data_IF_524266986550
#
_entry.id   IF_524266986550
#
_cell.length_a   1.000
_cell.length_b   1.000
_cell.length_c   1.000
_cell.angle_alpha   90.00
_cell.angle_beta   90.00
_cell.angle_gamma   90.00
#
_symmetry.space_group_name_H-M   'P 1'
#
loop_
_entity.id
_entity.type
_entity.pdbx_description
1 polymer ?
#
# COMPACT_ATOMS: atom_id res chain seq x y z
N UNK A 1 -43.71 -8.14 -7.27
CA UNK A 1 -43.65 -10.04 -7.20
C UNK A 1 -42.39 -10.23 -7.86
N UNK A 2 -40.78 -10.06 -7.63
CA UNK A 2 -40.32 -11.05 -6.28
C UNK A 2 -39.25 -10.62 -6.32
N UNK A 3 -38.77 -9.29 -5.30
CA UNK A 3 -38.00 -9.23 -4.32
C UNK A 3 -37.50 -10.11 -3.35
N UNK A 4 -36.74 -10.80 -3.35
CA UNK A 4 -36.28 -12.07 -2.79
C UNK A 4 -34.95 -12.48 -2.23
N UNK A 5 -34.75 -11.97 -1.22
CA UNK A 5 -33.43 -11.87 0.03
C UNK A 5 -32.07 -12.33 -0.59
N UNK A 6 -31.09 -11.36 -0.59
CA UNK A 6 -29.52 -12.39 -0.41
C UNK A 6 -28.97 -11.82 0.51
N UNK A 7 -28.98 -11.93 1.59
CA UNK A 7 -28.18 -11.37 2.58
C UNK A 7 -27.87 -12.43 3.40
N UNK A 8 -26.62 -13.11 3.39
CA UNK A 8 -26.13 -13.97 4.03
C UNK A 8 -25.63 -13.29 5.33
N UNK A 9 -26.44 -13.28 6.58
CA UNK A 9 -25.59 -13.26 8.06
C UNK A 9 -24.92 -13.54 8.06
N UNK A 10 -23.35 -13.42 7.54
CA UNK A 10 -21.74 -14.07 8.48
C UNK A 10 -22.25 -13.68 10.01
N UNK A 11 -22.81 -15.10 10.57
CA UNK A 11 -22.83 -15.54 12.38
C UNK A 11 -20.89 -15.43 12.42
N UNK A 12 -20.58 -14.80 12.51
CA UNK A 12 -18.97 -14.39 13.23
C UNK A 12 -19.35 -15.41 14.26
N UNK A 13 -18.94 -16.74 14.19
CA UNK A 13 -19.01 -17.74 15.62
C UNK A 13 -18.51 -17.09 16.70
N UNK A 14 -18.93 -16.47 17.61
CA UNK A 14 -18.44 -16.04 18.95
C UNK A 14 -17.64 -16.92 19.72
N UNK A 15 -16.52 -17.04 20.27
CA UNK A 15 -16.01 -17.37 21.17
C UNK A 15 -16.70 -18.50 22.16
N UNK A 16 -16.69 -19.63 22.32
CA UNK A 16 -17.54 -20.37 22.77
C UNK A 16 -16.81 -19.94 24.34
N UNK A 17 -17.46 -20.51 25.43
CA UNK A 17 -17.23 -20.03 26.44
C UNK A 17 -16.39 -20.29 27.19
N UNK A 18 -15.57 -21.44 27.48
CA UNK A 18 -13.96 -21.91 27.22
C UNK A 18 -12.98 -20.66 26.76
N UNK A 19 -13.05 -20.33 25.68
CA UNK A 19 -11.81 -19.49 24.63
C UNK A 19 -12.00 -18.18 26.01
N UNK A 20 -12.91 -18.03 26.65
CA UNK A 20 -13.16 -16.78 27.32
C UNK A 20 -12.30 -16.71 29.09
N UNK A 21 -12.87 -18.10 29.49
CA UNK A 21 -12.29 -18.47 30.65
C UNK A 21 -10.15 -18.65 30.55
N UNK A 22 -10.08 -18.76 29.35
CA UNK A 22 -8.05 -18.70 29.42
C UNK A 22 -7.50 -17.62 28.92
N UNK A 23 -8.55 -16.45 29.27
CA UNK A 23 -7.82 -15.12 28.92
C UNK A 23 -7.81 -14.56 30.40
N UNK A 24 -8.50 -15.59 31.56
CA UNK A 24 -8.35 -15.04 32.70
C UNK A 24 -6.85 -15.77 33.58
N UNK A 25 -6.88 -16.19 33.34
CA UNK A 25 -5.08 -16.91 33.83
C UNK A 25 -3.89 -16.23 32.71
N UNK A 26 -3.51 -15.56 33.33
CA UNK A 26 -2.21 -14.49 32.93
C UNK A 26 -0.95 -15.25 31.97
N UNK A 27 -1.47 -16.12 30.99
CA UNK A 27 -0.51 -16.71 30.26
C UNK A 27 -0.72 -17.12 29.01
N UNK A 28 -1.18 -16.49 28.21
CA UNK A 28 -1.39 -16.68 26.96
C UNK A 28 0.08 -17.35 26.15
N UNK A 29 0.21 -18.53 26.08
CA UNK A 29 1.36 -19.22 25.50
C UNK A 29 1.49 -18.23 23.85
N UNK A 30 2.70 -17.98 23.75
CA UNK A 30 3.33 -17.33 22.71
C UNK A 30 2.50 -18.07 21.17
N UNK A 31 1.72 -17.24 20.87
CA UNK A 31 0.75 -17.59 19.39
C UNK A 31 2.28 -18.23 18.86
N UNK A 32 2.49 -19.75 18.68
CA UNK A 32 3.00 -20.31 17.72
C UNK A 32 2.92 -19.60 16.26
N UNK A 33 4.41 -19.58 15.74
CA UNK A 33 4.14 -19.45 14.46
C UNK A 33 3.43 -20.11 13.63
N UNK A 34 2.48 -19.72 12.80
CA UNK A 34 1.63 -20.96 11.83
C UNK A 34 2.85 -21.31 10.71
N UNK A 35 3.59 -20.37 10.54
CA UNK A 35 4.53 -20.65 8.75
C UNK A 35 5.70 -19.19 9.05
N UNK A 36 6.44 -19.36 8.12
CA UNK A 36 7.22 -17.65 7.74
C UNK A 36 7.62 -17.87 6.39
N UNK A 37 7.23 -16.72 5.80
CA UNK A 37 7.16 -16.69 4.82
C UNK A 37 8.51 -14.94 4.04
N UNK A 38 8.94 -15.33 3.09
CA UNK A 38 9.58 -14.10 2.40
C UNK A 38 10.86 -14.14 1.43
N UNK A 39 10.63 -13.52 0.59
CA UNK A 39 11.81 -13.75 -0.84
C UNK A 39 12.38 -12.62 0.04
N UNK A 40 14.15 -13.10 -0.44
CA UNK A 40 15.12 -12.09 -0.19
C UNK A 40 15.29 -10.69 -1.56
N UNK A 41 15.31 -9.80 -0.97
CA UNK A 41 14.80 -8.44 -1.56
C UNK A 41 15.95 -8.35 -3.12
N UNK A 42 15.67 -7.88 -3.74
CA UNK A 42 17.06 -7.52 -5.45
C UNK A 42 17.34 -6.66 -4.35
N UNK A 43 18.63 -6.47 -5.09
CA UNK A 43 19.68 -5.22 -5.13
C UNK A 43 19.13 -3.64 -5.57
N UNK A 44 18.45 -3.87 -6.81
CA UNK A 44 18.12 -2.61 -6.63
C UNK A 44 16.64 -2.90 -7.25
N UNK A 45 15.46 -2.06 -6.85
CA UNK A 45 14.02 -2.18 -7.35
C UNK A 45 13.73 -2.14 -8.61
N UNK A 46 12.63 -2.21 -9.50
CA UNK A 46 12.28 -2.08 -10.34
C UNK A 46 12.43 -0.61 -11.03
N UNK A 47 12.56 0.50 -10.46
CA UNK A 47 12.20 1.42 -10.93
C UNK A 47 11.00 2.19 -10.75
N UNK A 48 10.35 3.06 -11.15
CA UNK A 48 8.92 3.53 -11.18
C UNK A 48 8.52 4.62 -12.14
N UNK A 49 7.72 4.25 -13.33
CA UNK A 49 7.06 5.47 -13.97
C UNK A 49 5.94 6.31 -13.99
N UNK A 50 6.21 7.37 -13.97
CA UNK A 50 5.04 8.62 -13.19
C UNK A 50 4.46 8.82 -14.59
N UNK A 51 2.95 8.89 -14.84
CA UNK A 51 2.49 9.31 -16.12
C UNK A 51 1.34 10.64 -15.95
N UNK A 52 2.05 11.76 -17.13
CA UNK A 52 1.05 12.53 -16.86
C UNK A 52 0.17 12.84 -18.21
N UNK A 53 -0.54 14.06 -18.16
CA UNK A 53 -1.00 14.75 -19.71
C UNK A 53 -1.11 16.13 -19.30
N UNK A 54 -0.08 16.32 -20.27
CA UNK A 54 0.00 17.96 -20.07
C UNK A 54 -1.23 18.87 -20.89
N UNK A 55 -2.21 19.48 -19.66
CA UNK A 55 -3.38 20.27 -19.67
C UNK A 55 -2.75 21.49 -19.74
N UNK A 56 -2.98 22.46 -21.17
CA UNK A 56 -2.67 23.89 -21.31
C UNK A 56 -2.64 25.13 -20.33
N UNK A 57 -1.95 25.71 -19.77
CA UNK A 57 -1.87 26.99 -18.95
C UNK A 57 -2.37 28.05 -19.47
N UNK A 58 -3.99 27.83 -20.15
CA UNK A 58 -4.77 29.24 -20.50
C UNK A 58 -4.11 29.07 -22.16
N UNK A 59 -4.67 29.62 -23.34
CA UNK A 59 -4.84 29.69 -24.63
C UNK A 59 -3.18 30.22 -24.80
N UNK A 60 -2.71 31.07 -24.13
CA UNK A 60 -1.48 31.82 -24.54
C UNK A 60 0.16 31.18 -23.77
N UNK A 61 0.02 29.97 -22.79
CA UNK A 61 1.28 29.71 -22.49
C UNK A 61 1.69 28.51 -22.57
N UNK A 62 2.85 28.92 -23.74
CA UNK A 62 3.94 27.41 -24.33
C UNK A 62 4.79 27.45 -22.90
N UNK A 63 3.99 26.88 -21.95
CA UNK A 63 5.04 25.31 -21.22
C UNK A 63 6.42 24.70 -21.94
N UNK A 64 7.58 25.30 -21.40
CA UNK A 64 8.27 24.26 -21.89
C UNK A 64 8.49 22.95 -20.67
N UNK A 65 8.91 21.76 -21.09
CA UNK A 65 9.01 20.67 -20.27
C UNK A 65 9.73 20.48 -18.93
N UNK A 66 10.70 21.38 -19.15
CA UNK A 66 11.55 22.22 -17.55
C UNK A 66 10.60 22.54 -16.95
N UNK A 67 9.73 23.43 -17.34
CA UNK A 67 9.02 24.41 -16.24
C UNK A 67 7.93 24.06 -15.90
N UNK A 68 7.48 23.14 -16.64
CA UNK A 68 6.15 21.94 -16.30
C UNK A 68 6.71 21.20 -15.20
N UNK A 69 7.60 20.96 -15.19
CA UNK A 69 8.30 19.48 -13.84
C UNK A 69 8.66 20.40 -12.92
N UNK A 70 9.46 21.41 -13.25
CA UNK A 70 10.18 22.41 -11.47
C UNK A 70 9.15 23.06 -11.12
N UNK A 71 7.65 23.52 -11.78
CA UNK A 71 6.77 24.17 -10.77
C UNK A 71 5.64 22.77 -10.61
N UNK A 72 5.06 22.03 -11.00
CA UNK A 72 4.25 20.89 -10.61
C UNK A 72 4.48 20.15 -9.92
N UNK A 73 5.99 19.63 -9.76
CA UNK A 73 7.12 18.47 -8.71
C UNK A 73 8.15 18.82 -8.14
N UNK A 74 7.91 19.99 -7.57
CA UNK A 74 8.93 20.90 -6.62
C UNK A 74 9.55 19.88 -5.35
N UNK A 75 8.31 18.76 -4.71
CA UNK A 75 8.67 18.04 -4.08
C UNK A 75 9.82 16.57 -5.00
N UNK A 76 9.88 16.79 -6.01
CA UNK A 76 10.51 15.41 -6.63
C UNK A 76 12.03 15.53 -6.58
N UNK A 77 11.93 16.41 -7.39
CA UNK A 77 13.53 17.42 -7.18
C UNK A 77 13.58 18.75 -7.56
N UNK A 78 14.47 19.49 -7.24
CA UNK A 78 14.73 21.20 -8.04
C UNK A 78 15.04 20.85 -9.27
N UNK A 79 14.71 22.16 -9.79
CA UNK A 79 15.22 22.79 -11.40
C UNK A 79 16.37 21.40 -11.42
N UNK A 80 17.76 21.79 -11.12
CA UNK A 80 18.74 20.90 -11.33
C UNK A 80 18.52 19.69 -11.62
N UNK A 81 17.63 19.09 -10.26
CA UNK A 81 17.88 18.18 -10.77
C UNK A 81 16.74 17.21 -11.77
N UNK A 82 15.84 18.04 -11.98
CA UNK A 82 14.49 17.97 -12.78
C UNK A 82 15.44 18.16 -14.51
N UNK A 83 16.50 19.14 -14.64
CA UNK A 83 17.09 18.98 -15.58
C UNK A 83 18.08 18.13 -16.13
N UNK A 84 18.82 17.68 -14.81
CA UNK A 84 19.58 16.26 -15.08
C UNK A 84 18.45 15.17 -15.62
N UNK A 85 17.48 15.01 -15.00
CA UNK A 85 16.84 13.94 -15.62
C UNK A 85 16.32 13.88 -16.77
N UNK A 86 15.70 15.04 -17.46
CA UNK A 86 15.66 15.15 -19.09
C UNK A 86 17.04 15.17 -19.52
N UNK A 87 18.12 15.44 -19.42
CA UNK A 87 19.13 14.93 -20.34
C UNK A 87 19.58 13.78 -20.10
N UNK A 88 19.03 13.18 -19.06
CA UNK A 88 19.70 11.72 -19.37
C UNK A 88 18.74 10.51 -19.72
N UNK A 89 17.85 11.32 -20.16
CA UNK A 89 16.83 10.34 -21.35
C UNK A 89 15.62 9.67 -20.37
N UNK A 90 15.66 10.17 -19.22
CA UNK A 90 14.50 9.89 -18.09
C UNK A 90 12.70 10.09 -18.42
N UNK A 91 12.75 10.90 -19.31
CA UNK A 91 11.29 11.20 -20.20
C UNK A 91 11.23 11.03 -21.12
N UNK A 92 9.69 10.87 -21.70
CA UNK A 92 9.30 10.63 -22.60
C UNK A 92 7.85 11.43 -22.97
N UNK A 93 7.84 11.74 -24.48
CA UNK A 93 6.71 12.47 -24.25
C UNK A 93 6.06 11.71 -25.63
N UNK A 94 4.93 11.31 -25.63
CA UNK A 94 4.06 10.81 -26.44
C UNK A 94 4.90 9.77 -26.94
N UNK A 95 5.91 8.34 -26.15
CA UNK A 95 6.46 7.67 -26.38
C UNK A 95 7.42 7.84 -26.89
N UNK A 96 8.01 8.87 -27.17
CA UNK A 96 9.57 9.20 -27.61
C UNK A 96 10.31 10.00 -26.81
N UNK A 97 11.74 9.37 -26.65
CA UNK A 97 12.36 9.75 -25.19
C UNK A 97 13.12 11.47 -25.77
N UNK A 98 13.07 12.15 -24.59
CA UNK A 98 13.13 13.47 -25.01
C UNK A 98 14.48 14.30 -23.89
N UNK A 99 15.15 14.69 -24.51
CA UNK A 99 16.31 15.11 -23.76
C UNK A 99 16.55 16.65 -23.47
N UNK A 100 16.08 17.24 -24.51
CA UNK A 100 15.90 18.69 -24.12
C UNK A 100 15.17 19.56 -23.57
N UNK A 101 15.58 20.06 -22.14
CA UNK A 101 14.46 20.63 -21.00
C UNK A 101 13.45 21.26 -21.71
N UNK A 102 14.11 22.59 -22.79
CA UNK A 102 13.15 23.79 -23.22
C UNK A 102 12.45 23.52 -24.64
N UNK A 103 11.87 21.90 -24.66
CA UNK A 103 10.92 21.42 -25.44
C UNK A 103 9.89 22.05 -25.02
N UNK A 104 9.13 22.36 -26.18
CA UNK A 104 7.88 23.24 -26.18
C UNK A 104 6.26 22.16 -25.73
N UNK A 105 5.48 22.11 -24.90
CA UNK A 105 4.94 21.17 -24.51
C UNK A 105 3.67 21.56 -25.39
N UNK A 106 2.93 20.32 -26.06
CA UNK A 106 1.49 20.70 -26.67
C UNK A 106 0.27 20.25 -25.95
N UNK A 107 -0.72 20.79 -25.66
CA UNK A 107 -1.97 20.55 -25.12
C UNK A 107 -2.56 19.37 -25.36
N UNK A 108 -2.49 17.99 -24.47
CA UNK A 108 -2.75 16.64 -25.09
C UNK A 108 -1.32 15.55 -24.67
N UNK A 109 -0.44 16.30 -24.38
CA UNK A 109 0.82 15.40 -24.71
C UNK A 109 1.03 14.55 -23.47
N UNK A 110 1.53 13.35 -23.61
CA UNK A 110 1.38 12.11 -22.63
C UNK A 110 2.75 12.09 -21.85
N UNK A 111 3.35 12.83 -21.37
CA UNK A 111 4.64 12.71 -20.64
C UNK A 111 4.44 11.32 -19.14
N UNK A 112 5.73 10.56 -19.78
CA UNK A 112 5.95 10.03 -18.65
C UNK A 112 7.73 10.10 -18.55
N UNK A 113 7.74 10.11 -17.13
CA UNK A 113 8.86 10.26 -16.01
C UNK A 113 9.31 8.97 -15.30
N UNK A 114 10.30 8.49 -16.23
CA UNK A 114 11.05 7.25 -15.68
C UNK A 114 12.25 7.43 -14.91
N UNK A 115 11.96 7.10 -13.58
CA UNK A 115 12.71 7.13 -12.21
C UNK A 115 13.44 5.78 -12.15
N UNK A 116 14.86 5.66 -12.54
CA UNK A 116 15.42 4.21 -12.47
C UNK A 116 15.33 3.52 -11.77
N UNK A 117 15.70 2.58 -11.09
CA UNK A 117 15.81 1.30 -10.49
C UNK A 117 17.16 1.82 -9.74
N UNK A 118 16.75 1.73 -8.10
CA UNK A 118 17.57 2.53 -7.02
C UNK A 118 17.96 1.06 -5.93
N UNK A 119 18.92 1.21 -4.66
CA UNK A 119 18.71 0.10 -3.90
C UNK A 119 18.34 1.15 -2.32
N UNK A 120 17.49 0.39 -2.63
CA UNK A 120 16.71 0.60 -1.25
C UNK A 120 17.29 0.40 0.11
N UNK A 121 16.89 1.07 1.33
CA UNK A 121 17.59 0.59 1.87
C UNK A 121 17.25 -0.50 2.72
N UNK A 122 18.68 -1.34 4.11
CA UNK A 122 17.65 -2.56 3.96
C UNK A 122 16.51 -2.41 4.51
N UNK A 123 15.86 -3.97 4.94
CA UNK A 123 14.82 -3.71 5.36
C UNK A 123 14.63 -5.61 5.72
N UNK A 124 14.17 -6.11 6.82
CA UNK A 124 14.12 -7.60 6.65
C UNK A 124 12.89 -8.10 6.20
N UNK A 125 12.81 -9.01 4.99
CA UNK A 125 11.92 -9.69 4.06
C UNK A 125 11.26 -10.67 4.84
N UNK A 126 11.96 -11.64 5.94
CA UNK A 126 10.96 -12.34 6.65
C UNK A 126 9.57 -11.74 7.27
N UNK A 127 8.50 -12.28 7.11
CA UNK A 127 7.16 -12.06 7.84
C UNK A 127 7.08 -13.83 8.44
N UNK A 128 6.70 -13.43 9.59
CA UNK A 128 5.68 -14.80 10.23
C UNK A 128 4.09 -14.46 10.85
N UNK A 129 3.27 -15.62 9.99
CA UNK A 129 2.27 -15.61 10.35
C UNK A 129 1.37 -16.11 11.77
N UNK A 130 0.64 -15.54 12.11
CA UNK A 130 0.38 -16.06 13.43
C UNK A 130 -0.86 -16.55 13.38
N UNK A 131 -1.86 -15.86 12.35
CA UNK A 131 -3.27 -16.64 11.91
C UNK A 131 -3.79 -16.29 10.65
N UNK A 132 -4.23 -17.60 10.02
CA UNK A 132 -4.88 -17.55 8.58
C UNK A 132 -5.90 -18.09 8.92
N UNK A 133 -7.09 -17.80 7.78
CA UNK A 133 -8.05 -18.20 7.56
C UNK A 133 -8.75 -17.98 5.86
N UNK A 134 -9.78 -17.98 5.77
CA UNK A 134 -10.38 -17.55 4.24
C UNK A 134 -10.16 -15.88 3.89
N UNK A 135 -10.84 -14.95 5.07
CA UNK A 135 -11.09 -14.05 4.86
C UNK A 135 -9.74 -13.24 5.24
N UNK A 136 -8.83 -13.43 6.46
CA UNK A 136 -7.84 -13.11 6.88
C UNK A 136 -6.67 -13.16 7.38
N UNK A 137 -5.44 -12.86 7.16
CA UNK A 137 -4.32 -13.04 7.65
C UNK A 137 -3.40 -11.94 8.77
N UNK A 138 -2.94 -12.47 10.03
CA UNK A 138 -2.52 -12.03 11.00
C UNK A 138 -0.92 -12.01 10.83
N UNK A 139 -0.25 -10.86 10.78
CA UNK A 139 1.58 -10.78 10.42
C UNK A 139 2.29 -10.57 11.93
N UNK A 140 3.20 -10.80 12.67
CA UNK A 140 4.12 -10.38 13.00
C UNK A 140 4.99 -9.44 12.57
N UNK A 141 4.98 -8.87 11.86
CA UNK A 141 6.16 -7.31 11.55
C UNK A 141 6.97 -7.02 12.04
N UNK A 142 7.79 -7.44 11.85
CA UNK A 142 9.44 -7.07 12.42
C UNK A 142 9.66 -5.45 11.86
N UNK A 143 10.38 -5.01 13.05
CA UNK A 143 10.81 -3.36 13.19
C UNK A 143 11.82 -3.14 12.03
N UNK A 144 11.71 -1.54 11.23
CA UNK A 144 12.71 -2.06 10.26
C UNK A 144 11.84 -2.23 8.68
N UNK A 145 10.66 -2.72 8.68
CA UNK A 145 10.09 -3.04 7.61
C UNK A 145 8.89 -2.19 7.76
N UNK A 146 9.12 -1.46 6.62
CA UNK A 146 7.75 -0.20 5.44
C UNK A 146 6.44 -1.76 5.48
N UNK A 147 5.44 -0.48 5.95
CA UNK A 147 3.93 -1.33 5.32
C UNK A 147 3.56 -1.43 4.27
N UNK A 148 3.40 -0.59 3.84
CA UNK A 148 3.23 0.39 2.08
C UNK A 148 4.17 1.14 1.57
N UNK A 149 3.92 1.34 0.09
CA UNK A 149 5.44 2.21 -0.52
C UNK A 149 5.57 3.15 -0.20
N UNK A 150 6.54 4.02 0.59
CA UNK A 150 6.51 5.24 0.62
C UNK A 150 8.33 5.99 0.59
N UNK A 151 8.00 6.80 0.60
CA UNK A 151 9.56 7.90 -0.43
C UNK A 151 10.83 6.95 -0.63
N UNK A 152 11.58 6.16 -0.27
CA UNK A 152 12.70 5.32 -0.44
C UNK A 152 12.22 4.30 -0.67
N UNK A 153 11.74 3.51 -0.25
CA UNK A 153 11.08 1.99 0.28
C UNK A 153 9.85 2.01 -0.97
N UNK A 154 9.89 1.46 -2.47
CA UNK A 154 8.96 1.01 -2.94
C UNK A 154 8.29 -1.02 -2.67
N UNK A 155 9.45 -1.52 -3.05
CA UNK A 155 9.75 -3.13 -2.74
C UNK A 155 9.93 -3.26 -1.94
N UNK A 156 10.83 -3.08 -0.81
CA UNK A 156 11.12 -3.52 0.78
C UNK A 156 10.09 -3.52 1.36
N UNK A 157 8.93 -4.21 1.38
CA UNK A 157 7.78 -3.29 1.69
C UNK A 157 6.72 -4.63 2.38
N UNK A 158 6.31 -4.91 3.42
CA UNK A 158 5.00 -6.19 3.44
C UNK A 158 3.78 -6.41 2.26
N UNK A 159 3.62 -5.29 1.74
CA UNK A 159 2.79 -5.19 0.37
C UNK A 159 3.53 -6.12 -0.58
N UNK A 160 5.05 -5.80 -0.99
CA UNK A 160 5.57 -6.22 -1.84
C UNK A 160 5.49 -7.98 -1.22
N UNK A 161 6.06 -8.23 -0.15
CA UNK A 161 5.87 -9.69 -0.08
C UNK A 161 4.57 -10.83 0.35
N UNK A 162 3.69 -9.70 0.17
CA UNK A 162 2.13 -10.50 0.02
C UNK A 162 1.90 -11.36 -1.31
N UNK A 163 2.34 -9.46 -2.35
CA UNK A 163 1.82 -10.33 -3.24
C UNK A 163 2.87 -10.79 -4.47
N UNK A 164 4.41 -11.08 -3.76
CA UNK A 164 4.65 -12.40 -4.19
C UNK A 164 4.95 -13.64 -3.83
N UNK A 165 4.15 -13.68 -3.32
CA UNK A 165 3.79 -15.03 -1.95
C UNK A 165 2.71 -15.66 -3.01
N UNK A 166 2.43 -17.10 -3.19
CA UNK A 166 1.09 -17.30 -3.77
C UNK A 166 0.37 -18.01 -2.24
N UNK A 167 -0.99 -17.55 -2.88
CA UNK A 167 -2.31 -17.38 -1.81
C UNK A 167 -2.91 -18.45 -1.82
N UNK A 168 -3.74 -18.62 -1.26
CA UNK A 168 -4.90 -19.73 -1.14
C UNK A 168 -5.88 -18.67 -1.16
N UNK A 169 -6.90 -18.02 -2.02
CA UNK A 169 -7.50 -17.03 -1.94
C UNK A 169 -8.74 -17.55 -2.39
N UNK A 170 -9.87 -17.14 -1.35
CA UNK A 170 -11.26 -17.37 -1.83
C UNK A 170 -12.00 -17.02 -2.93
N UNK A 171 -12.60 -18.33 -3.55
CA UNK A 171 -13.23 -17.34 -5.01
C UNK A 171 -13.80 -16.22 -5.26
N UNK A 172 -14.06 -15.63 -6.45
CA UNK A 172 -14.31 -14.29 -6.47
C UNK A 172 -15.83 -14.78 -6.94
N UNK A 173 -16.69 -14.54 -5.84
CA UNK A 173 -18.20 -14.95 -5.80
C UNK A 173 -18.69 -14.01 -7.19
N UNK A 174 -18.12 -12.75 -7.49
CA UNK A 174 -18.02 -11.85 -8.58
C UNK A 174 -17.39 -11.45 -10.40
N UNK A 175 -17.88 -12.94 -10.43
CA UNK A 175 -17.06 -13.09 -11.97
C UNK A 175 -17.07 -12.57 -13.48
N UNK A 176 -17.38 -11.06 -13.18
CA UNK A 176 -17.60 -9.97 -13.65
C UNK A 176 -16.32 -8.75 -14.05
N UNK A 177 -16.33 -8.59 -12.83
CA UNK A 177 -14.96 -7.43 -12.94
C UNK A 177 -13.72 -7.91 -12.59
N UNK A 178 -12.84 -6.75 -13.69
CA UNK A 178 -11.50 -7.14 -13.61
C UNK A 178 -10.50 -7.00 -12.66
N UNK A 179 -11.07 -6.88 -11.08
CA UNK A 179 -10.18 -6.95 -10.04
C UNK A 179 -9.98 -7.77 -9.14
N UNK A 180 -10.05 -9.24 -9.64
CA UNK A 180 -10.31 -10.15 -8.17
C UNK A 180 -8.66 -9.94 -7.41
N UNK A 181 -8.94 -10.07 -6.40
CA UNK A 181 -7.77 -9.92 -5.36
C UNK A 181 -6.87 -11.09 -5.50
N UNK A 182 -5.58 -11.10 -5.87
CA UNK A 182 -4.35 -11.88 -6.21
C UNK A 182 -3.97 -12.25 -4.16
N UNK A 183 -4.22 -11.39 -3.71
CA UNK A 183 -3.34 -11.55 -2.21
C UNK A 183 -3.85 -10.86 -0.79
N UNK A 184 -3.61 -11.29 -0.21
CA UNK A 184 -4.01 -10.19 1.10
C UNK A 184 -3.65 -9.00 1.39
N UNK A 185 -4.04 -8.16 1.71
CA UNK A 185 -3.83 -6.32 2.08
C UNK A 185 -3.75 -5.91 3.03
N UNK A 186 -3.03 -5.19 3.90
CA UNK A 186 -2.80 -4.81 4.57
C UNK A 186 -4.30 -3.60 5.25
N UNK A 187 -4.88 -3.94 6.31
CA UNK A 187 -6.06 -3.00 6.70
C UNK A 187 -5.53 -1.44 7.39
N UNK A 188 -4.59 -1.97 8.19
CA UNK A 188 -3.95 -0.41 8.95
C UNK A 188 -2.56 -0.79 8.79
N UNK A 189 -1.85 0.27 9.07
CA UNK A 189 -0.43 0.22 9.03
C UNK A 189 0.26 0.20 10.30
N UNK A 190 1.36 -0.32 10.45
CA UNK A 190 2.42 -0.27 11.58
C UNK A 190 3.28 0.98 11.37
N UNK A 191 3.91 1.76 11.66
CA UNK A 191 5.33 2.45 12.01
C UNK A 191 6.66 1.55 10.76
N UNK A 192 7.81 2.03 10.44
CA UNK A 192 8.78 1.23 9.71
C UNK A 192 9.80 0.65 10.78
N UNK A 193 9.48 1.33 12.17
CA UNK A 193 10.38 1.52 13.72
C UNK A 193 9.57 0.46 14.54
N UNK A 194 8.29 0.66 14.24
CA UNK A 194 7.04 0.00 14.97
C UNK A 194 6.92 -1.92 15.02
N UNK A 195 7.59 -3.21 15.63
CA UNK A 195 7.01 -4.24 15.37
C UNK A 195 5.25 -4.31 15.87
N UNK A 196 4.91 -5.71 15.60
CA UNK A 196 3.81 -6.08 16.04
C UNK A 196 2.98 -6.81 15.10
N UNK A 197 1.84 -6.78 15.86
CA UNK A 197 0.24 -7.68 14.77
C UNK A 197 -0.21 -6.62 13.46
N UNK A 198 -0.17 -6.79 12.58
CA UNK A 198 -0.80 -6.40 11.66
C UNK A 198 -1.63 -7.24 10.57
N UNK A 199 -2.78 -7.12 10.47
CA UNK A 199 -4.09 -7.78 9.80
C UNK A 199 -3.73 -7.46 8.29
N UNK A 200 -3.80 -8.46 7.84
CA UNK A 200 -4.45 -8.36 6.33
C UNK A 200 -5.46 -8.77 6.07
N UNK A 201 -6.21 -8.36 4.91
CA UNK A 201 -7.35 -9.06 4.36
C UNK A 201 -7.74 -9.62 3.53
N UNK A 202 -7.83 -10.86 3.32
CA UNK A 202 -8.07 -11.29 1.64
C UNK A 202 -9.18 -11.81 1.06
N UNK A 203 -10.24 -10.39 1.39
CA UNK A 203 -11.28 -10.57 0.33
C UNK A 203 -11.90 -9.03 1.01
N UNK A 204 -12.65 -8.54 -0.52
CA UNK A 204 -13.01 -6.68 0.12
C UNK A 204 -13.97 -6.82 1.13
N UNK A 205 -14.64 -7.55 1.09
CA UNK A 205 -15.41 -7.53 2.73
C UNK A 205 -14.82 -7.59 4.17
N UNK A 206 -13.93 -8.57 4.48
CA UNK A 206 -13.10 -8.43 5.55
C UNK A 206 -12.14 -7.28 5.76
N UNK A 207 -12.06 -6.72 4.51
CA UNK A 207 -10.72 -5.38 4.47
C UNK A 207 -11.86 -4.03 5.16
N UNK A 208 -13.19 -4.26 4.70
CA UNK A 208 -13.99 -3.38 4.59
C UNK A 208 -14.29 -2.83 6.59
N UNK A 209 -14.83 -4.33 6.69
CA UNK A 209 -15.15 -4.67 8.34
C UNK A 209 -13.79 -4.58 9.54
N UNK A 210 -12.75 -5.22 8.78
CA UNK A 210 -11.68 -4.86 9.52
C UNK A 210 -11.87 -3.24 9.97
N UNK A 211 -11.24 -2.92 8.55
CA UNK A 211 -10.85 -1.41 8.63
C UNK A 211 -12.01 -0.54 9.32
N UNK A 212 -12.82 -1.03 9.30
CA UNK A 212 -14.15 0.31 10.23
C UNK A 212 -13.67 0.17 12.19
N UNK A 213 -13.48 -1.46 12.15
CA UNK A 213 -13.05 -1.48 13.71
C UNK A 213 -11.70 -0.88 13.92
N UNK A 214 -10.64 -0.30 13.14
CA UNK A 214 -9.70 0.43 13.58
C UNK A 214 -10.19 1.70 13.63
N UNK A 215 -11.05 2.41 12.56
CA UNK A 215 -11.47 3.43 12.53
C UNK A 215 -12.09 4.05 14.06
N UNK A 216 -13.18 3.12 14.11
CA UNK A 216 -14.14 3.48 15.48
C UNK A 216 -12.86 2.85 17.25
N UNK A 217 -11.81 2.14 17.13
CA UNK A 217 -11.11 2.31 17.98
C UNK A 217 -10.44 3.89 17.94
N UNK A 218 -9.98 3.92 16.79
CA UNK A 218 -9.12 5.91 16.39
C UNK A 218 -9.73 6.66 17.36
N UNK A 219 -11.41 6.63 16.93
CA UNK A 219 -11.95 7.54 17.31
C UNK A 219 -12.14 7.10 18.95
N UNK A 220 -12.46 6.49 19.48
CA UNK A 220 -12.56 6.04 20.85
C UNK A 220 -11.10 6.54 21.51
N UNK A 221 -10.15 6.29 21.25
CA UNK A 221 -8.65 7.00 21.79
C UNK A 221 -8.36 7.97 21.62
N UNK A 222 -8.86 8.98 21.10
CA UNK A 222 -9.00 10.55 20.67
C UNK A 222 -10.20 10.93 21.82
N UNK A 223 -11.59 10.23 21.84
CA UNK A 223 -12.50 10.96 22.50
C UNK A 223 -11.32 10.81 23.92
N UNK A 224 -10.79 9.63 24.65
CA UNK A 224 -10.30 9.47 25.84
C UNK A 224 -9.38 10.44 26.24
N UNK A 225 -8.58 10.25 25.25
CA UNK A 225 -7.42 11.79 25.31
C UNK A 225 -7.77 13.09 25.44
N UNK A 226 -9.18 13.44 25.20
CA UNK A 226 -9.74 14.77 25.09
C UNK A 226 -10.08 14.77 26.71
N UNK A 227 -11.01 13.38 27.08
CA UNK A 227 -11.22 13.81 28.40
C UNK A 227 -10.20 13.74 29.49
N UNK A 228 -9.19 13.02 29.20
CA UNK A 228 -7.60 13.66 30.25
C UNK A 228 -6.75 14.68 30.01
N UNK A 229 -7.18 15.23 28.86
CA UNK A 229 -6.75 16.84 28.83
C UNK A 229 -8.02 17.75 28.75
N UNK A 230 -9.08 17.48 29.67
CA UNK A 230 -9.99 18.55 29.72
C UNK A 230 -10.84 17.92 31.31
N UNK A 231 -10.76 17.58 32.60
CA UNK A 231 -10.84 16.64 33.13
C UNK A 231 -12.60 17.57 34.10
#
# INVERSE_FOLDING_TARGET
DQYANCTPKAVFSHPTADAMAVAAAGETPPLQANYVFGRAWPDLNEGLSYTDTFRGADAETTASLINFYSENYKSSAPLPGWIHRIRNGQITVDGQVVTDPDMILREGSKLVYHRLAWKEPFAPHLLQVLYEDDDMVALNKPSGLQVLPKGIFQQRTVLAQLQWKEWKMPPSSCSKRKNVQLHPVPVHRLGRGTSGLLLCAKTKLAKVQLASYFAEGAANAEKKRMWLLNP
#
